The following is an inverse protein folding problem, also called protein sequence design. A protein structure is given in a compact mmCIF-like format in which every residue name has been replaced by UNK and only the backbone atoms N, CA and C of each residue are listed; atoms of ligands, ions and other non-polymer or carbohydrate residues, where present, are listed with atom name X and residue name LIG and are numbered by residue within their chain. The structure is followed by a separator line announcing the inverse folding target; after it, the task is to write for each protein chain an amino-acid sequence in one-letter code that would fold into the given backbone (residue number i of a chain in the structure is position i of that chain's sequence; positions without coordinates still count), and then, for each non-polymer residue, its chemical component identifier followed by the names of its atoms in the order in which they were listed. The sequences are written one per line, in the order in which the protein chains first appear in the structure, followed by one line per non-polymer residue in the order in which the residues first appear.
data_IF_823099764225
#
_entry.id   IF_823099764225
#
_cell.length_a   1.000
_cell.length_b   1.000
_cell.length_c   1.000
_cell.angle_alpha   90.00
_cell.angle_beta   90.00
_cell.angle_gamma   90.00
#
_symmetry.space_group_name_H-M   'P 1'
#
loop_
_entity.id
_entity.type
_entity.pdbx_description
1 polymer ?
#
# COMPACT_ATOMS: atom_id res chain seq x y z
N UNK A 1 -16.99 3.58 -13.68
CA UNK A 1 -16.24 4.20 -13.68
C UNK A 1 -15.21 3.88 -12.47
N UNK A 2 -14.08 4.72 -11.98
CA UNK A 2 -14.05 4.14 -10.69
C UNK A 2 -15.17 4.27 -9.10
N UNK A 3 -15.48 3.08 -8.37
CA UNK A 3 -16.34 3.36 -7.51
C UNK A 3 -15.83 2.89 -6.07
N UNK A 4 -15.96 3.23 -5.03
CA UNK A 4 -15.88 2.94 -3.67
C UNK A 4 -16.57 1.37 -3.45
N UNK A 5 -15.82 0.84 -3.23
CA UNK A 5 -16.13 -0.93 -2.71
C UNK A 5 -15.66 -1.24 -1.17
N UNK A 6 -15.38 -0.55 -0.44
CA UNK A 6 -14.64 -0.51 1.13
C UNK A 6 -14.56 0.80 1.46
N UNK A 7 -15.41 0.82 3.05
CA UNK A 7 -15.42 2.18 3.41
C UNK A 7 -14.95 0.92 4.92
N UNK A 8 -13.71 1.80 5.11
CA UNK A 8 -13.20 0.87 6.60
C UNK A 8 -12.69 2.05 7.84
N UNK A 9 -13.18 1.88 9.60
CA UNK A 9 -13.69 2.79 10.07
C UNK A 9 -12.20 1.97 11.19
N UNK A 10 -11.34 2.97 12.16
CA UNK A 10 -10.56 2.11 13.18
C UNK A 10 -10.56 2.89 14.32
N UNK A 11 -11.14 3.33 14.75
CA UNK A 11 -11.68 3.60 16.35
C UNK A 11 -10.20 4.11 17.40
N UNK A 12 -9.40 2.45 16.97
CA UNK A 12 -8.70 2.27 18.07
C UNK A 12 -7.36 2.11 17.23
N UNK A 13 -6.39 3.27 17.34
CA UNK A 13 -5.06 2.51 16.52
C UNK A 13 -5.01 1.47 16.75
N UNK A 14 -3.95 0.86 15.96
CA UNK A 14 -3.43 -0.61 15.59
C UNK A 14 -4.62 -1.30 15.94
N UNK A 15 -5.75 -1.21 16.59
CA UNK A 15 -6.48 -2.62 16.62
C UNK A 15 -7.61 -2.65 15.15
N UNK A 16 -8.19 -4.29 15.51
CA UNK A 16 -8.79 -4.38 14.19
C UNK A 16 -10.13 -3.19 13.67
N UNK A 17 -9.96 -3.02 11.59
CA UNK A 17 -10.78 -2.54 11.32
C UNK A 17 -12.47 -2.92 11.44
N UNK A 18 -13.28 -2.38 10.85
CA UNK A 18 -14.70 -2.12 10.48
C UNK A 18 -15.35 -1.84 9.74
N UNK A 19 -15.92 -2.43 8.68
CA UNK A 19 -16.07 -2.48 7.42
C UNK A 19 -17.88 -1.47 7.85
N UNK A 20 -18.06 -0.60 7.01
CA UNK A 20 -18.80 0.01 6.87
C UNK A 20 -19.69 0.46 5.60
N UNK A 21 -21.17 0.36 5.34
CA UNK A 21 -21.51 0.76 4.14
C UNK A 21 -21.59 2.57 3.92
N UNK A 22 -21.29 3.29 5.39
CA UNK A 22 -21.58 4.77 4.70
C UNK A 22 -20.62 5.71 6.27
N UNK A 23 -19.60 6.06 5.59
CA UNK A 23 -19.00 7.15 7.26
C UNK A 23 -19.12 8.87 6.62
N UNK A 24 -19.72 9.30 7.78
CA UNK A 24 -19.44 10.70 7.79
C UNK A 24 -18.03 10.98 7.96
N UNK A 25 -17.03 12.00 6.84
CA UNK A 25 -16.45 12.72 6.55
C UNK A 25 -16.15 14.01 6.99
N UNK A 26 -14.98 14.24 7.41
CA UNK A 26 -15.13 15.65 8.55
C UNK A 26 -13.33 16.09 7.94
N UNK A 27 -12.93 17.02 8.21
CA UNK A 27 -11.35 17.60 8.09
C UNK A 27 -10.55 17.09 8.49
N UNK A 28 -11.16 16.04 9.89
CA UNK A 28 -9.73 15.31 10.55
C UNK A 28 -9.57 14.10 10.04
N UNK A 29 -10.60 13.28 8.89
CA UNK A 29 -11.12 12.05 8.19
C UNK A 29 -12.19 11.63 8.60
N UNK A 30 -12.28 10.04 8.63
CA UNK A 30 -13.46 9.67 8.87
C UNK A 30 -14.08 9.93 10.14
N UNK A 31 -15.54 10.25 10.65
CA UNK A 31 -15.78 10.67 11.64
C UNK A 31 -15.41 9.68 13.00
N UNK A 32 -14.73 10.16 14.35
CA UNK A 32 -14.67 8.86 15.27
C UNK A 32 -13.50 8.30 14.90
N UNK A 33 -12.53 8.15 13.58
CA UNK A 33 -11.53 7.44 13.17
C UNK A 33 -10.08 7.73 14.21
N UNK A 34 -9.49 6.37 14.42
CA UNK A 34 -8.40 6.70 15.58
C UNK A 34 -8.27 7.78 16.64
N UNK A 35 -9.56 8.03 17.25
CA UNK A 35 -10.09 8.39 18.56
C UNK A 35 -9.37 8.33 19.67
N UNK A 36 -8.61 6.82 19.76
CA UNK A 36 -8.02 6.34 20.81
C UNK A 36 -6.96 5.35 20.38
N UNK A 37 -6.29 5.81 21.26
CA UNK A 37 -4.60 5.03 21.19
C UNK A 37 -3.56 4.41 22.84
N UNK A 38 -3.65 3.47 22.79
CA UNK A 38 -2.72 2.55 23.85
C UNK A 38 -1.28 3.44 23.87
N UNK A 39 -1.04 4.02 24.92
CA UNK A 39 0.16 4.19 25.30
C UNK A 39 0.53 3.69 26.29
N UNK A 40 2.10 3.68 26.45
CA UNK A 40 2.71 3.40 28.36
C UNK A 40 2.26 4.40 29.03
N UNK A 41 2.83 4.15 30.43
CA UNK A 41 2.58 4.95 31.14
C UNK A 41 3.26 6.89 31.33
N UNK A 42 4.95 6.18 30.49
CA UNK A 42 5.23 7.61 29.99
C UNK A 42 4.80 8.68 28.83
N UNK A 43 3.56 7.86 28.42
CA UNK A 43 2.92 8.69 27.00
C UNK A 43 3.51 8.11 25.82
N UNK A 44 4.44 7.34 25.67
CA UNK A 44 5.15 6.66 24.27
C UNK A 44 3.88 5.82 23.48
N UNK A 45 3.69 6.09 22.21
CA UNK A 45 2.66 5.13 21.78
C UNK A 45 2.88 3.59 21.62
N UNK A 46 2.10 2.82 22.22
CA UNK A 46 2.20 1.01 21.95
C UNK A 46 1.01 1.11 20.36
N UNK A 47 2.15 0.21 19.02
CA UNK A 47 1.13 -0.59 17.61
C UNK A 47 1.57 -1.46 17.96
N UNK A 48 0.62 -1.94 16.71
CA UNK A 48 0.92 -3.35 16.15
C UNK A 48 2.45 -3.22 15.35
N UNK A 49 2.69 -2.71 15.42
CA UNK A 49 4.54 -2.85 14.99
C UNK A 49 5.15 -3.52 15.57
N UNK A 50 4.75 -3.14 17.26
CA UNK A 50 5.60 -4.04 18.77
C UNK A 50 4.11 -5.36 19.06
N UNK A 51 3.05 -4.75 19.31
CA UNK A 51 2.32 -5.08 19.95
C UNK A 51 0.88 -6.18 18.42
N UNK A 52 1.65 -7.05 17.52
CA UNK A 52 0.90 -7.53 16.42
C UNK A 52 -0.99 -7.85 17.10
N UNK A 53 -0.97 -8.30 18.63
CA UNK A 53 -1.67 -8.61 18.88
C UNK A 53 -3.40 -8.01 19.21
N UNK A 54 -2.80 -6.23 18.67
CA UNK A 54 -3.80 -5.19 18.54
C UNK A 54 -4.66 -5.36 17.36
N UNK A 55 -4.59 -6.07 16.44
CA UNK A 55 -5.00 -6.65 15.32
C UNK A 55 -6.20 -7.54 15.31
N UNK A 56 -5.92 -7.98 16.14
CA UNK A 56 -7.20 -9.10 17.07
C UNK A 56 -8.28 -8.77 18.04
N UNK A 57 -7.96 -7.48 18.68
CA UNK A 57 -8.89 -6.59 19.13
C UNK A 57 -9.94 -5.98 18.27
N UNK A 58 -11.31 -6.43 18.01
CA UNK A 58 -12.05 -6.05 17.99
C UNK A 58 -12.27 -4.90 18.57
N UNK A 59 -13.09 -3.23 18.04
CA UNK A 59 -13.66 -2.17 18.48
C UNK A 59 -14.84 -1.87 17.38
N UNK A 60 -16.11 -1.69 18.14
CA UNK A 60 -16.92 -0.80 17.40
C UNK A 60 -17.04 0.12 18.58
N UNK A 61 -17.22 1.50 17.68
CA UNK A 61 -18.31 2.86 18.45
C UNK A 61 -19.22 2.67 18.88
N UNK A 62 -19.88 3.04 20.02
CA UNK A 62 -20.93 3.59 20.33
C UNK A 62 -21.56 4.67 20.77
N UNK A 63 -22.65 4.90 20.84
CA UNK A 63 -22.96 5.90 21.64
C UNK A 63 -22.19 6.28 23.07
N UNK A 64 -21.34 7.25 22.95
CA UNK A 64 -20.38 7.55 24.80
C UNK A 64 -19.71 6.57 24.92
N UNK A 65 -18.82 5.73 23.63
CA UNK A 65 -17.74 5.17 24.09
C UNK A 65 -17.65 3.98 22.87
N UNK A 66 -16.98 3.08 23.12
CA UNK A 66 -16.69 2.12 22.54
C UNK A 66 -17.19 0.52 23.11
N UNK A 67 -17.64 -0.58 22.22
CA UNK A 67 -17.31 -1.96 22.99
C UNK A 67 -15.71 -2.47 22.37
N UNK A 68 -15.02 -3.08 22.69
CA UNK A 68 -14.45 -3.67 22.50
C UNK A 68 -14.29 -5.38 22.90
N UNK A 69 -13.86 -6.49 22.24
CA UNK A 69 -13.77 -7.61 22.58
C UNK A 69 -12.00 -8.22 22.07
N UNK A 70 -11.86 -9.46 22.72
CA UNK A 70 -10.86 -10.17 22.34
C UNK A 70 -10.92 -11.70 22.85
N UNK A 71 -11.27 -12.51 21.91
CA UNK A 71 -11.56 -13.93 22.77
C UNK A 71 -13.07 -13.62 23.09
N UNK A 72 -12.75 -14.06 24.69
CA UNK A 72 -13.98 -14.22 25.10
C UNK A 72 -14.34 -12.96 26.27
N UNK A 73 -13.11 -12.35 25.98
CA UNK A 73 -13.19 -11.43 26.90
C UNK A 73 -14.01 -9.63 26.45
N UNK A 74 -14.83 -8.97 26.81
CA UNK A 74 -15.35 -7.67 26.47
C UNK A 74 -15.10 -7.05 27.51
N UNK A 75 -15.78 -5.31 26.90
CA UNK A 75 -15.29 -4.30 27.55
C UNK A 75 -16.01 -3.17 27.00
N UNK A 76 -16.74 -2.81 28.09
CA UNK A 76 -17.58 -1.48 27.32
C UNK A 76 -16.65 -0.08 28.12
N UNK A 77 -16.16 0.53 26.92
CA UNK A 77 -15.90 1.83 27.21
C UNK A 77 -17.18 2.77 27.49
N UNK A 78 -16.71 3.21 28.67
CA UNK A 78 -17.77 4.61 28.35
C UNK A 78 -17.06 5.74 28.97
N UNK A 79 -17.40 7.08 27.91
CA UNK A 79 -16.71 8.19 28.08
C UNK A 79 -17.10 9.18 29.72
N UNK A 80 -18.13 8.42 30.17
CA UNK A 80 -19.11 9.15 31.68
C UNK A 80 -17.96 9.10 32.66
N UNK A 81 -16.98 7.91 32.55
CA UNK A 81 -16.11 7.40 33.29
C UNK A 81 -14.94 7.97 33.17
N UNK A 82 -14.63 8.48 32.26
CA UNK A 82 -13.02 9.07 31.42
C UNK A 82 -12.53 10.27 32.65
N UNK A 83 -11.41 9.77 33.48
CA UNK A 83 -10.32 10.90 33.97
C UNK A 83 -10.08 12.05 33.52
N UNK A 84 -10.26 12.42 32.68
CA UNK A 84 -10.04 13.06 31.73
C UNK A 84 -8.57 14.23 31.71
N UNK A 85 -7.80 13.23 32.47
CA UNK A 85 -6.34 13.68 33.11
C UNK A 85 -5.63 14.09 32.04
N UNK A 86 -5.19 15.62 31.07
CA UNK A 86 -4.24 15.30 30.41
C UNK A 86 -2.67 14.57 30.38
N UNK A 87 -2.63 14.12 29.47
CA UNK A 87 -1.45 13.27 29.53
C UNK A 87 -0.60 13.78 28.09
N UNK A 88 0.33 13.98 28.30
CA UNK A 88 1.72 14.00 27.10
C UNK A 88 2.20 12.86 26.31
N UNK A 89 1.67 12.93 25.07
CA UNK A 89 1.94 11.69 24.48
C UNK A 89 2.22 12.77 22.82
N UNK A 90 2.70 11.45 22.14
CA UNK A 90 2.92 11.87 20.71
C UNK A 90 3.33 10.92 19.82
N UNK A 91 2.55 11.17 18.57
CA UNK A 91 2.94 10.18 17.17
C UNK A 91 4.15 10.64 16.10
N UNK A 92 5.03 10.10 16.12
CA UNK A 92 5.72 10.23 14.81
C UNK A 92 6.69 11.68 15.05
N UNK A 93 6.80 11.99 16.14
CA UNK A 93 8.00 13.63 16.40
C UNK A 93 6.62 14.70 16.78
N UNK A 94 5.33 14.21 16.47
CA UNK A 94 4.52 15.19 16.90
C UNK A 94 4.12 15.33 18.35
N UNK A 95 4.60 16.35 19.12
CA UNK A 95 3.93 16.37 20.71
C UNK A 95 2.84 17.03 20.61
N UNK A 96 1.27 16.07 21.78
CA UNK A 96 0.59 16.65 21.89
C UNK A 96 -0.17 16.14 22.94
N UNK A 97 -1.47 16.92 23.64
CA UNK A 97 -2.09 16.57 24.42
C UNK A 97 -3.23 15.11 24.15
N UNK A 98 -3.46 13.81 24.79
CA UNK A 98 -4.66 13.55 25.03
C UNK A 98 -5.13 13.09 26.67
N UNK A 99 -6.07 12.72 26.48
CA UNK A 99 -6.80 12.76 28.31
C UNK A 99 -6.77 11.27 28.20
N UNK A 100 -6.48 10.68 29.60
CA UNK A 100 -6.77 9.61 29.83
C UNK A 100 -7.67 8.88 30.65
N UNK A 101 -7.96 7.73 30.35
CA UNK A 101 -9.71 6.84 30.36
C UNK A 101 -10.02 6.36 31.59
N UNK A 102 -9.76 5.16 31.91
CA UNK A 102 -10.19 4.51 32.99
C UNK A 102 -9.61 3.42 33.93
N UNK A 103 -9.02 2.99 34.79
CA UNK A 103 -8.10 2.33 35.25
C UNK A 103 -7.99 0.92 34.82
N UNK A 104 -9.89 0.73 34.98
CA UNK A 104 -10.47 -0.51 34.37
C UNK A 104 -10.00 -1.28 32.97
N UNK A 105 -10.11 0.19 31.97
CA UNK A 105 -9.70 0.16 30.75
C UNK A 105 -8.25 -0.46 30.40
N UNK A 106 -7.34 0.45 31.24
CA UNK A 106 -6.38 0.05 31.12
C UNK A 106 -5.33 -0.78 31.13
N UNK A 107 -6.08 -1.55 32.73
CA UNK A 107 -6.10 -2.70 33.14
C UNK A 107 -6.47 -3.94 32.18
N UNK A 108 -7.58 -3.92 31.59
CA UNK A 108 -7.87 -4.64 30.19
C UNK A 108 -6.73 -4.56 29.31
N UNK A 109 -6.52 -3.67 28.63
CA UNK A 109 -5.42 -3.92 27.66
C UNK A 109 -4.27 -4.15 27.91
N UNK A 110 -3.22 -3.58 29.28
CA UNK A 110 -2.46 -4.34 29.96
C UNK A 110 -2.47 -5.91 29.81
N UNK A 111 -3.56 -6.21 30.45
CA UNK A 111 -3.49 -8.00 30.17
C UNK A 111 -3.15 -8.74 29.03
N UNK A 112 -4.29 -7.82 28.27
CA UNK A 112 -3.62 -8.49 26.88
C UNK A 112 -2.72 -8.21 25.99
N UNK A 113 -1.43 -6.84 26.47
CA UNK A 113 -0.68 -7.12 25.83
C UNK A 113 0.71 -7.16 26.97
N UNK A 114 0.32 -7.83 27.89
CA UNK A 114 1.38 -8.60 28.78
C UNK A 114 2.19 -7.41 29.37
N UNK A 115 2.04 -5.93 28.90
CA UNK A 115 2.79 -4.90 29.51
C UNK A 115 1.65 -3.28 29.93
N UNK A 116 2.10 -2.93 31.11
CA UNK A 116 1.49 -1.49 31.47
C UNK A 116 1.13 -0.72 30.07
N UNK A 117 -0.11 -0.42 30.35
CA UNK A 117 -0.64 0.44 28.79
C UNK A 117 -1.61 1.33 29.96
N UNK A 118 -1.70 2.32 29.17
CA UNK A 118 -3.14 2.94 29.01
C UNK A 118 -4.16 3.59 28.20
N UNK A 119 -5.32 3.45 27.84
CA UNK A 119 -6.10 3.92 26.65
C UNK A 119 -6.48 5.50 26.81
N UNK A 120 -5.86 6.58 26.21
CA UNK A 120 -5.96 7.56 25.77
C UNK A 120 -6.79 7.88 24.57
N UNK A 121 -7.75 9.08 25.22
CA UNK A 121 -8.69 9.84 24.42
C UNK A 121 -8.16 11.07 23.67
N UNK A 122 -8.61 11.09 22.43
CA UNK A 122 -8.38 13.13 21.73
C UNK A 122 -8.99 13.70 21.78
N UNK A 123 -10.50 13.02 22.68
CA UNK A 123 -11.51 14.05 22.41
C UNK A 123 -12.96 14.03 21.07
N UNK A 124 -13.31 14.99 21.63
CA UNK A 124 -14.25 14.64 20.34
C UNK A 124 -13.49 15.53 19.11
N UNK A 125 -12.91 16.47 19.05
CA UNK A 125 -12.09 17.15 18.29
C UNK A 125 -10.73 17.09 18.47
N UNK A 126 -9.80 16.57 17.39
CA UNK A 126 -7.64 16.42 17.18
C UNK A 126 -7.64 18.02 17.90
N UNK A 127 -6.85 18.43 18.75
CA UNK A 127 -6.06 19.25 19.21
C UNK A 127 -4.97 19.31 18.07
N UNK A 128 -4.02 18.04 17.41
CA UNK A 128 -3.26 17.20 16.94
C UNK A 128 -3.53 18.04 15.27
N UNK A 129 -2.98 19.41 15.14
CA UNK A 129 -2.64 20.45 14.04
C UNK A 129 -1.07 19.92 13.37
N UNK A 130 -1.47 19.77 11.97
CA UNK A 130 -0.43 19.71 11.07
C UNK A 130 -0.51 20.62 10.11
N UNK A 131 0.60 21.85 10.57
CA UNK A 131 0.42 22.67 9.09
C UNK A 131 0.83 22.78 8.37
N UNK A 132 1.73 21.84 7.84
CA UNK A 132 1.78 21.09 6.29
C UNK A 132 0.96 20.74 5.23
N UNK A 133 0.03 20.36 6.14
CA UNK A 133 -1.49 19.75 5.28
C UNK A 133 -2.82 20.61 5.78
N UNK A 134 -2.79 22.13 6.74
CA UNK A 134 -3.82 22.63 6.85
C UNK A 134 -4.79 22.08 7.80
N UNK A 135 -4.78 21.40 8.29
CA UNK A 135 -5.75 20.43 9.14
C UNK A 135 -5.57 19.66 10.29
N UNK A 136 -5.89 19.51 11.17
CA UNK A 136 -6.05 18.11 12.53
C UNK A 136 -6.45 16.55 11.99
N UNK A 137 -5.22 15.66 12.59
CA UNK A 137 -5.11 14.82 12.26
C UNK A 137 -5.24 14.13 13.59
N UNK A 138 -6.02 12.35 13.80
CA UNK A 138 -6.55 12.42 15.00
C UNK A 138 -5.33 11.32 15.48
N UNK A 139 -5.11 10.20 16.13
CA UNK A 139 -4.09 8.97 16.51
C UNK A 139 -3.83 8.52 15.26
N UNK A 140 -3.95 9.23 13.80
CA UNK A 140 -3.45 8.60 12.67
C UNK A 140 -2.15 8.80 12.42
N UNK A 141 -0.96 8.17 11.64
CA UNK A 141 0.05 8.20 11.70
C UNK A 141 0.91 9.48 11.12
N UNK A 142 0.30 9.61 9.65
CA UNK A 142 0.70 11.02 9.53
C UNK A 142 -0.70 11.57 8.52
N UNK A 143 -1.83 11.17 7.79
CA UNK A 143 -2.72 11.73 7.26
C UNK A 143 -4.23 11.17 7.80
N UNK A 144 -5.32 12.13 7.39
CA UNK A 144 -6.42 11.82 7.90
C UNK A 144 -7.10 10.50 7.51
N UNK A 145 -6.47 10.08 5.92
CA UNK A 145 -7.48 9.03 5.30
C UNK A 145 -6.30 8.20 4.36
N UNK A 146 -6.82 7.01 3.79
CA UNK A 146 -5.55 6.42 2.94
C UNK A 146 -6.66 5.73 2.02
N UNK A 147 -6.42 5.68 0.84
CA UNK A 147 -7.21 5.15 -0.09
C UNK A 147 -6.13 4.32 -0.90
N UNK A 148 -6.53 2.73 -0.96
CA UNK A 148 -5.69 1.77 -2.20
C UNK A 148 -7.15 1.63 -3.09
N UNK A 149 -6.68 0.86 -4.26
CA UNK A 149 -7.21 0.29 -5.27
C UNK A 149 -7.44 -1.33 -5.48
N UNK A 150 -8.34 -1.76 -5.55
CA UNK A 150 -8.67 -3.12 -5.80
C UNK A 150 -7.82 -3.43 -6.69
N UNK A 151 -7.49 -2.97 -7.85
CA UNK A 151 -7.15 -3.56 -8.77
C UNK A 151 -5.18 -3.51 -8.49
N UNK A 152 -4.92 -2.91 -7.97
CA UNK A 152 -3.24 -2.57 -6.96
C UNK A 152 -3.34 -3.88 -6.53
N UNK A 153 -3.94 -4.21 -5.41
CA UNK A 153 -3.96 -5.10 -4.72
C UNK A 153 -4.07 -6.27 -5.34
N UNK A 154 -5.07 -6.83 -5.97
CA UNK A 154 -4.83 -7.50 -7.23
C UNK A 154 -3.25 -7.76 -7.68
N UNK A 155 -2.79 -6.62 -8.46
CA UNK A 155 -1.35 -6.98 -8.77
C UNK A 155 -0.46 -7.53 -7.79
N UNK A 156 -0.55 -6.61 -6.58
CA UNK A 156 0.67 -7.10 -5.44
C UNK A 156 -0.02 -8.65 -5.25
N UNK A 157 -0.77 -9.21 -4.85
CA UNK A 157 -1.22 -10.70 -5.12
C UNK A 157 -0.76 -11.58 -6.07
N UNK A 158 -0.76 -10.42 -7.58
CA UNK A 158 0.02 -11.98 -8.11
C UNK A 158 1.27 -11.76 -8.40
N UNK A 159 2.13 -10.41 -7.65
CA UNK A 159 3.48 -10.43 -7.66
C UNK A 159 4.10 -11.16 -6.47
N UNK A 160 2.91 -11.63 -5.66
CA UNK A 160 3.33 -12.04 -4.45
C UNK A 160 3.60 -13.43 -4.42
N UNK A 161 2.38 -13.92 -5.59
CA UNK A 161 2.52 -15.51 -5.36
C UNK A 161 1.35 -15.92 -4.41
N UNK A 162 0.30 -15.31 -3.16
CA UNK A 162 -0.07 -15.52 -2.29
C UNK A 162 -1.42 -14.21 -2.48
N UNK A 163 -2.54 -14.82 -1.99
CA UNK A 163 -3.67 -13.67 -1.60
C UNK A 163 -3.33 -12.90 -0.16
N UNK A 164 -3.53 -12.12 -0.65
CA UNK A 164 -3.41 -10.95 0.96
C UNK A 164 -4.17 -10.13 1.06
N UNK A 165 -4.90 -9.66 1.96
CA UNK A 165 -6.12 -9.10 2.41
C UNK A 165 -5.60 -7.51 2.07
N UNK A 166 -6.68 -7.09 1.98
CA UNK A 166 -6.72 -5.34 1.92
C UNK A 166 -6.61 -4.74 3.16
N UNK A 167 -7.17 -5.26 4.15
CA UNK A 167 -6.98 -5.26 5.56
C UNK A 167 -6.04 -5.30 6.47
N UNK A 168 -4.50 -5.42 5.22
CA UNK A 168 -3.13 -5.24 6.30
C UNK A 168 -2.38 -3.78 5.76
N UNK A 169 -3.34 -3.49 4.59
CA UNK A 169 -2.85 -1.77 4.47
C UNK A 169 -3.17 -1.13 5.06
N UNK A 170 -4.34 -1.61 5.73
CA UNK A 170 -5.61 -0.46 6.74
C UNK A 170 -6.01 0.75 6.00
N UNK A 171 -6.53 0.80 4.68
CA UNK A 171 -7.16 2.19 4.09
C UNK A 171 -8.55 1.85 4.78
N UNK A 172 -8.48 3.72 4.76
CA UNK A 172 -10.04 3.79 4.85
C UNK A 172 -10.81 3.87 3.67
N UNK A 173 -10.57 4.10 2.65
CA UNK A 173 -11.37 3.75 1.24
C UNK A 173 -10.58 2.93 0.45
N UNK A 174 -11.46 2.01 -0.16
CA UNK A 174 -11.06 1.28 -1.10
C UNK A 174 -11.75 1.79 -2.25
N UNK A 175 -10.78 1.90 -3.03
CA UNK A 175 -12.07 1.60 -4.76
C UNK A 175 -11.82 0.55 -5.24
N UNK A 176 -12.61 -0.13 -6.49
CA UNK A 176 -12.45 -0.66 -7.74
C UNK A 176 -12.34 0.31 -8.48
N UNK A 177 -10.37 0.34 -8.56
CA UNK A 177 -10.00 0.96 -10.03
C UNK A 177 -9.80 -0.10 -10.71
N UNK A 178 -9.65 0.64 -12.56
CA UNK A 178 -9.58 -0.25 -13.39
C UNK A 178 -8.20 -0.71 -14.09
N UNK A 179 -7.06 0.09 -13.58
CA UNK A 179 -5.85 -0.36 -13.96
C UNK A 179 -5.17 -0.54 -12.08
N UNK A 180 -4.25 -1.30 -12.21
CA UNK A 180 -2.97 -0.89 -10.86
C UNK A 180 -2.51 0.35 -11.20
N UNK A 181 -2.18 0.72 -9.58
CA UNK A 181 -1.66 1.77 -9.13
C UNK A 181 -2.30 2.74 -10.22
N UNK A 182 -3.43 3.34 -10.55
CA UNK A 182 -4.17 4.07 -11.10
C UNK A 182 -4.33 5.34 -10.26
N UNK A 183 -4.65 5.37 -9.14
CA UNK A 183 -4.50 5.87 -8.08
C UNK A 183 -3.71 6.66 -7.98
N UNK A 184 -1.90 6.36 -7.90
CA UNK A 184 -1.22 7.09 -8.14
C UNK A 184 -0.72 8.49 -9.05
N UNK A 185 -1.64 8.66 -9.85
CA UNK A 185 -1.89 9.52 -10.90
C UNK A 185 -2.84 10.53 -10.29
N UNK A 186 -3.51 10.18 -9.52
CA UNK A 186 -4.60 11.35 -9.23
C UNK A 186 -4.38 12.54 -8.10
N UNK A 187 -4.78 13.48 -8.32
CA UNK A 187 -4.15 15.27 -7.56
C UNK A 187 -5.58 15.30 -6.69
N UNK A 188 -6.75 15.23 -7.27
CA UNK A 188 -7.96 15.78 -6.57
C UNK A 188 -8.89 14.56 -7.22
N UNK A 189 -9.63 13.88 -5.97
CA UNK A 189 -10.91 13.18 -6.48
C UNK A 189 -12.35 13.56 -5.58
N UNK A 190 -13.30 13.60 -6.53
CA UNK A 190 -14.60 13.32 -6.13
C UNK A 190 -15.20 12.23 -5.50
N UNK A 191 -15.65 11.47 -4.29
CA UNK A 191 -16.43 10.76 -3.70
C UNK A 191 -18.08 11.33 -3.41
N UNK A 192 -18.89 10.78 -4.17
CA UNK A 192 -20.00 11.52 -3.41
C UNK A 192 -19.79 12.75 -3.62
N UNK A 193 -20.09 13.71 -2.75
CA UNK A 193 -20.12 15.07 -2.26
C UNK A 193 -19.03 15.61 -1.96
N UNK A 194 -17.83 14.94 -1.60
CA UNK A 194 -16.76 15.26 -0.88
C UNK A 194 -15.38 15.16 -2.07
N UNK A 195 -14.93 16.14 -1.70
CA UNK A 195 -13.54 16.21 -2.55
C UNK A 195 -12.52 15.42 -1.59
N UNK A 196 -11.28 15.06 -2.22
CA UNK A 196 -10.44 14.76 -1.51
C UNK A 196 -8.68 15.34 -2.50
N UNK A 197 -7.96 16.20 -1.55
CA UNK A 197 -6.65 16.09 -2.08
C UNK A 197 -5.96 14.98 -1.98
N UNK A 198 -5.47 13.90 -3.28
CA UNK A 198 -4.44 12.77 -2.57
C UNK A 198 -2.93 13.29 -2.46
N UNK A 199 -2.73 13.63 -1.34
CA UNK A 199 -1.74 14.33 -1.16
C UNK A 199 -0.45 13.85 -0.98
N UNK A 200 0.21 12.22 -0.63
CA UNK A 200 1.37 11.51 -1.02
C UNK A 200 1.32 10.18 -1.12
N UNK A 201 1.71 9.67 -1.79
CA UNK A 201 2.13 8.17 -1.87
C UNK A 201 2.38 7.70 -0.06
N UNK A 202 1.64 6.34 0.17
CA UNK A 202 1.52 5.93 1.62
C UNK A 202 2.72 4.85 1.66
N UNK A 203 3.92 5.35 2.83
CA UNK A 203 5.24 4.63 2.80
C UNK A 203 4.64 3.47 3.72
N UNK A 204 5.07 1.68 3.61
CA UNK A 204 4.61 0.67 3.83
C UNK A 204 5.50 0.52 5.29
N UNK A 205 5.66 0.40 6.41
CA UNK A 205 5.64 -0.30 7.56
C UNK A 205 5.37 -1.93 7.64
N UNK A 206 6.22 -2.46 8.35
CA UNK A 206 6.72 -3.80 9.37
C UNK A 206 4.78 -4.53 9.60
N UNK A 207 4.32 -3.11 10.15
CA UNK A 207 2.62 -3.45 10.03
C UNK A 207 1.72 -4.36 9.03
N UNK A 208 2.04 -4.32 8.00
CA UNK A 208 1.59 -4.76 6.96
C UNK A 208 2.15 -6.45 6.80
N UNK A 209 3.04 -6.26 7.34
CA UNK A 209 3.54 -8.26 7.54
C UNK A 209 2.60 -9.07 8.60
N UNK A 210 2.01 -8.57 9.30
CA UNK A 210 1.45 -9.34 10.69
C UNK A 210 0.33 -9.96 9.34
N UNK A 211 0.28 -11.33 9.56
CA UNK A 211 -0.38 -12.48 9.00
C UNK A 211 -2.11 -12.28 9.60
N UNK A 212 -3.02 -12.27 8.32
CA UNK A 212 -4.37 -11.67 9.04
C UNK A 212 -4.72 -12.99 9.90
N UNK A 213 -5.55 -12.34 10.91
CA UNK A 213 -6.24 -13.61 11.68
C UNK A 213 -5.11 -13.71 12.73
N UNK A 214 -3.74 -13.53 13.16
CA UNK A 214 -2.85 -13.91 14.11
C UNK A 214 -2.34 -12.64 14.88
N UNK A 215 -1.10 -13.05 15.53
CA UNK A 215 -0.31 -11.74 16.53
C UNK A 215 1.17 -12.27 15.29
N UNK A 216 1.28 -12.88 14.48
CA UNK A 216 2.23 -12.84 14.14
C UNK A 216 2.88 -11.86 12.59
N UNK A 217 4.17 -11.49 12.93
CA UNK A 217 4.50 -11.31 11.48
C UNK A 217 4.75 -12.33 10.18
N UNK A 218 4.86 -12.19 9.05
CA UNK A 218 5.41 -13.05 8.34
C UNK A 218 6.80 -13.43 8.04
N UNK A 219 7.48 -14.29 8.37
CA UNK A 219 8.39 -14.92 8.34
C UNK A 219 9.87 -14.08 7.08
N UNK A 220 8.88 -14.11 6.06
CA UNK A 220 9.97 -13.53 4.60
C UNK A 220 9.46 -12.12 4.61
N UNK A 221 8.35 -11.17 5.48
CA UNK A 221 8.56 -9.99 5.46
C UNK A 221 7.08 -9.68 4.37
N UNK A 222 6.57 -10.45 4.19
CA UNK A 222 5.54 -10.33 2.86
C UNK A 222 4.26 -9.30 3.64
N UNK A 223 3.62 -8.47 3.05
CA UNK A 223 3.89 -8.01 1.55
C UNK A 223 5.43 -6.99 1.33
N UNK A 224 5.51 -6.51 2.15
CA UNK A 224 7.11 -5.36 1.85
C UNK A 224 8.10 -6.18 0.85
N UNK A 225 8.33 -7.35 1.44
CA UNK A 225 9.59 -8.07 0.35
C UNK A 225 8.95 -7.83 -1.08
N UNK A 226 7.90 -8.59 -1.63
CA UNK A 226 7.43 -8.03 -3.00
C UNK A 226 7.17 -6.87 -3.34
N UNK A 227 6.61 -5.93 -2.33
CA UNK A 227 6.50 -4.58 -2.57
C UNK A 227 7.97 -3.45 -2.81
N UNK A 228 9.26 -4.18 -2.16
CA UNK A 228 10.00 -3.65 -1.75
C UNK A 228 11.17 -3.38 -3.66
N UNK A 229 10.42 -4.51 -4.64
CA UNK A 229 11.24 -4.93 -5.40
C UNK A 229 10.67 -4.11 -6.85
N UNK A 230 9.10 -3.41 -6.54
CA UNK A 230 8.80 -2.68 -7.43
C UNK A 230 8.37 -1.28 -7.11
N UNK A 231 7.98 -1.22 -5.92
CA UNK A 231 7.74 0.43 -5.29
C UNK A 231 8.08 0.97 -3.92
N UNK A 232 9.55 0.65 -4.54
CA UNK A 232 10.51 1.59 -3.67
C UNK A 232 11.11 2.67 -4.38
N UNK A 233 10.97 3.90 -3.51
CA UNK A 233 11.05 5.09 -4.37
C UNK A 233 12.45 6.00 -3.96
N UNK A 234 12.65 6.55 -4.61
CA UNK A 234 14.44 6.90 -4.58
C UNK A 234 14.68 7.72 -3.07
N UNK A 235 13.78 7.63 -2.18
CA UNK A 235 14.13 7.76 -0.76
C UNK A 235 14.13 6.32 0.23
N UNK A 236 14.34 5.58 -0.58
CA UNK A 236 14.81 4.25 -0.54
C UNK A 236 13.03 3.26 0.61
N UNK A 237 12.41 4.52 0.76
CA UNK A 237 10.76 3.76 1.30
C UNK A 237 10.10 2.94 0.72
N UNK A 238 8.61 2.32 0.92
CA UNK A 238 8.32 1.42 0.18
C UNK A 238 6.78 1.79 -0.08
N UNK A 239 6.11 1.89 -1.22
CA UNK A 239 5.28 2.37 -1.41
C UNK A 239 3.78 1.98 -1.93
N UNK A 240 2.38 2.28 -1.46
CA UNK A 240 0.98 0.95 -1.46
C UNK A 240 0.13 1.83 -0.87
N UNK A 241 -0.81 2.31 -1.78
CA UNK A 241 -2.06 3.49 -1.52
C UNK A 241 -1.25 5.14 -1.32
N UNK A 242 -2.36 5.58 -1.36
CA UNK A 242 -2.44 7.27 -1.45
C UNK A 242 -3.14 7.22 -0.14
N UNK A 243 -2.60 8.76 0.31
CA UNK A 243 -2.79 9.55 1.38
C UNK A 243 -3.86 10.70 0.78
N UNK A 244 -4.85 10.60 2.08
CA UNK A 244 -5.91 11.70 1.87
C UNK A 244 -6.00 12.79 2.49
N UNK A 245 -6.70 13.77 2.29
CA UNK A 245 -7.08 14.82 2.71
C UNK A 245 -8.56 15.34 2.36
N UNK A 246 -9.34 15.41 2.84
CA UNK A 246 -10.47 15.98 2.90
C UNK A 246 -10.46 17.66 2.76
N UNK A 247 -11.28 17.83 1.91
CA UNK A 247 -11.44 19.54 1.33
C UNK A 247 -12.47 20.31 1.66
N UNK A 248 -13.58 19.16 2.09
CA UNK A 248 -14.91 19.42 2.44
C UNK A 248 -15.42 18.39 3.47
N UNK A 249 -16.55 18.73 4.11
CA UNK A 249 -17.49 17.77 4.76
C UNK A 249 -18.51 16.76 4.03
N UNK A 250 -18.87 15.96 4.03
CA UNK A 250 -19.94 15.14 3.60
C UNK A 250 -20.22 13.62 4.04
N UNK A 251 -20.99 12.85 3.63
CA UNK A 251 -21.32 11.67 3.68
C UNK A 251 -20.85 11.01 2.49
N UNK A 252 -20.10 10.18 2.46
CA UNK A 252 -20.03 9.22 1.66
C UNK A 252 -20.18 7.48 1.40
N UNK A 253 -20.80 6.85 0.48
CA UNK A 253 -21.56 5.40 0.89
C UNK A 253 -20.32 4.26 0.09
N UNK A 254 -20.48 3.13 0.26
CA UNK A 254 -20.16 2.26 -0.86
C UNK A 254 -21.05 2.24 -2.03
N UNK A 255 -20.62 2.27 -3.03
CA UNK A 255 -20.48 2.70 -4.85
C UNK A 255 -20.31 3.63 -5.05
N UNK A 256 -20.76 4.83 -4.17
CA UNK A 256 -20.42 5.89 -4.36
C UNK A 256 -19.05 6.11 -5.84
N UNK A 257 -19.63 6.83 -6.55
CA UNK A 257 -18.75 6.74 -7.69
C UNK A 257 -17.51 7.45 -7.27
N UNK A 258 -15.99 7.61 -7.34
CA UNK A 258 -14.72 7.99 -7.81
C UNK A 258 -14.60 9.30 -9.10
N UNK A 259 -14.79 10.11 -9.02
CA UNK A 259 -14.57 11.01 -10.15
C UNK A 259 -12.97 11.69 -9.95
N UNK A 260 -12.47 11.41 -11.38
CA UNK A 260 -10.78 12.31 -11.23
C UNK A 260 -11.15 13.73 -11.48
N UNK A 261 -11.02 14.40 -10.49
CA UNK A 261 -10.98 16.24 -11.16
C UNK A 261 -9.71 16.87 -11.27
N UNK A 262 -8.68 16.08 -10.78
CA UNK A 262 -7.17 16.65 -11.74
C UNK A 262 -6.19 15.50 -11.40
N UNK A 263 -5.78 15.24 -12.42
CA UNK A 263 -4.48 14.19 -12.38
C UNK A 263 -3.26 14.21 -11.87
N UNK A 264 -2.26 13.64 -11.76
CA UNK A 264 -0.77 14.98 -11.47
C UNK A 264 -0.32 13.48 -12.43
N UNK A 265 1.43 13.72 -12.11
CA UNK A 265 2.33 12.67 -12.41
C UNK A 265 2.33 11.51 -11.72
N UNK A 266 2.47 10.51 -11.85
CA UNK A 266 2.37 9.01 -10.82
C UNK A 266 3.88 8.80 -10.87
N UNK A 267 4.25 8.92 -9.48
CA UNK A 267 5.51 8.72 -9.38
C UNK A 267 6.44 7.12 -9.66
N UNK A 268 7.35 7.01 -10.22
CA UNK A 268 7.85 6.22 -11.48
C UNK A 268 8.54 5.49 -10.18
N UNK A 269 8.56 3.97 -9.87
CA UNK A 269 9.16 3.01 -9.11
C UNK A 269 10.21 2.29 -10.08
N UNK A 270 11.37 1.97 -9.96
CA UNK A 270 12.12 0.90 -10.35
C UNK A 270 11.66 -0.25 -10.38
N UNK A 271 10.83 -0.95 -11.41
CA UNK A 271 10.74 -2.37 -11.26
C UNK A 271 12.25 -2.95 -11.48
N UNK A 272 12.23 -3.58 -10.27
CA UNK A 272 13.50 -4.57 -10.14
C UNK A 272 13.41 -5.90 -10.51
N UNK A 273 12.26 -6.33 -11.28
CA UNK A 273 11.65 -7.28 -11.72
C UNK A 273 11.80 -8.33 -10.21
N UNK A 274 11.38 -9.70 -10.98
CA UNK A 274 11.29 -10.79 -10.00
C UNK A 274 12.64 -11.30 -9.59
N UNK A 275 13.89 -10.64 -8.99
CA UNK A 275 14.49 -10.97 -8.87
C UNK A 275 14.82 -11.04 -6.85
N UNK A 276 13.46 -11.47 -6.75
CA UNK A 276 14.14 -13.01 -6.56
C UNK A 276 12.52 -13.33 -6.75
N UNK A 277 11.98 -14.04 -7.87
CA UNK A 277 11.11 -15.27 -8.20
C UNK A 277 11.45 -15.78 -9.92
N UNK A 278 12.69 -16.28 -10.43
CA UNK A 278 12.03 -16.67 -11.83
C UNK A 278 11.48 -16.28 -12.61
N UNK A 279 11.66 -15.30 -13.84
CA UNK A 279 11.09 -15.84 -15.11
C UNK A 279 11.58 -16.78 -15.58
N UNK A 280 11.47 -17.42 -15.01
CA UNK A 280 11.35 -18.94 -16.02
C UNK A 280 10.30 -19.31 -16.49
N UNK A 281 9.98 -19.10 -17.80
CA UNK A 281 9.26 -20.25 -18.30
C UNK A 281 8.96 -21.53 -18.06
N UNK A 282 8.80 -21.72 -16.59
CA UNK A 282 8.68 -23.22 -16.17
C UNK A 282 7.85 -24.15 -16.93
N UNK A 283 7.96 -24.03 -18.47
CA UNK A 283 6.90 -24.89 -18.84
C UNK A 283 7.98 -25.42 -20.22
N UNK A 284 9.45 -24.68 -20.37
CA UNK A 284 10.25 -25.01 -21.66
C UNK A 284 11.17 -25.29 -20.86
N UNK A 285 12.02 -26.43 -21.86
CA UNK A 285 13.63 -26.69 -21.61
C UNK A 285 14.73 -26.03 -21.91
N UNK A 286 15.24 -25.59 -20.64
CA UNK A 286 16.32 -24.95 -20.45
C UNK A 286 17.42 -25.02 -21.50
N UNK A 287 17.14 -24.22 -22.55
CA UNK A 287 19.00 -24.36 -23.57
C UNK A 287 19.72 -23.10 -23.52
N UNK A 288 20.60 -23.40 -23.86
CA UNK A 288 21.84 -22.17 -24.05
C UNK A 288 21.62 -22.00 -25.66
N UNK A 289 21.87 -21.04 -25.75
CA UNK A 289 22.10 -19.42 -27.22
C UNK A 289 22.81 -18.73 -27.52
N UNK A 290 23.03 -18.55 -28.36
CA UNK A 290 24.23 -17.56 -28.89
C UNK A 290 23.62 -16.47 -29.26
N UNK A 291 23.77 -14.91 -28.37
CA UNK A 291 23.40 -14.28 -28.91
C UNK A 291 24.41 -13.13 -29.29
N UNK A 292 24.14 -12.52 -30.51
CA UNK A 292 24.46 -11.25 -30.74
C UNK A 292 23.83 -9.90 -30.89
N UNK A 293 24.44 -8.75 -30.33
CA UNK A 293 23.86 -7.63 -30.42
C UNK A 293 24.61 -6.13 -30.66
N UNK A 294 24.65 -5.92 -32.09
CA UNK A 294 25.69 -5.17 -32.57
C UNK A 294 26.67 -5.88 -32.85
N UNK A 295 27.99 -5.46 -31.87
CA UNK A 295 29.44 -6.12 -32.61
C UNK A 295 29.81 -7.27 -31.14
N UNK A 296 28.99 -6.95 -29.96
CA UNK A 296 28.85 -7.97 -29.26
C UNK A 296 28.12 -9.24 -28.97
N UNK A 297 28.48 -10.39 -29.25
CA UNK A 297 28.02 -11.60 -29.24
C UNK A 297 28.93 -12.52 -27.65
N UNK A 298 27.36 -13.20 -27.33
CA UNK A 298 28.03 -13.74 -25.75
C UNK A 298 26.96 -15.01 -25.48
N UNK A 299 26.81 -16.06 -24.92
CA UNK A 299 26.54 -17.37 -24.37
C UNK A 299 25.13 -16.73 -23.72
N UNK A 300 23.73 -16.70 -23.80
CA UNK A 300 22.64 -16.61 -23.10
C UNK A 300 21.88 -17.59 -22.86
N UNK A 301 20.56 -17.74 -22.97
CA UNK A 301 19.67 -18.71 -22.57
C UNK A 301 18.45 -18.37 -22.91
N UNK A 302 17.33 -19.50 -23.42
CA UNK A 302 15.88 -19.49 -23.98
C UNK A 302 15.18 -18.95 -22.46
N UNK A 303 15.34 -18.23 -21.23
CA UNK A 303 14.65 -18.25 -20.12
C UNK A 303 14.62 -16.67 -19.58
N UNK A 304 15.87 -15.82 -19.90
CA UNK A 304 15.31 -14.51 -19.82
C UNK A 304 15.79 -13.45 -21.08
N UNK A 305 14.69 -12.36 -20.46
CA UNK A 305 15.31 -11.44 -21.45
C UNK A 305 16.26 -10.97 -22.17
N UNK A 306 16.22 -10.73 -23.04
CA UNK A 306 17.52 -10.16 -23.89
C UNK A 306 18.38 -8.61 -23.57
N UNK A 307 17.26 -8.23 -22.87
CA UNK A 307 18.11 -6.78 -22.11
C UNK A 307 18.85 -7.16 -20.90
N UNK A 308 18.05 -8.37 -19.91
CA UNK A 308 18.46 -9.02 -18.50
C UNK A 308 19.85 -9.60 -19.37
N UNK A 309 20.05 -10.36 -20.03
CA UNK A 309 21.10 -10.85 -20.40
C UNK A 309 22.35 -10.09 -21.21
N UNK A 310 21.69 -8.95 -21.76
CA UNK A 310 23.07 -8.09 -22.23
C UNK A 310 23.45 -7.15 -21.24
N UNK A 311 22.56 -6.82 -19.85
CA UNK A 311 23.21 -5.74 -18.51
C UNK A 311 24.08 -6.62 -18.20
N UNK A 312 23.70 -8.26 -17.64
CA UNK A 312 24.71 -9.19 -17.64
C UNK A 312 25.82 -9.34 -18.15
N UNK A 313 26.41 -8.88 -19.02
CA UNK A 313 28.02 -8.58 -19.81
C UNK A 313 28.39 -7.70 -20.22
N UNK A 314 27.77 -6.50 -19.26
CA UNK A 314 27.89 -5.19 -19.03
C UNK A 314 27.66 -4.50 -20.53
N UNK A 315 26.85 -5.10 -21.42
CA UNK A 315 26.29 -4.26 -22.58
C UNK A 315 24.70 -2.70 -21.72
N UNK A 316 24.87 -2.07 -22.51
CA UNK A 316 23.90 -1.03 -21.83
C UNK A 316 23.07 -0.83 -23.57
N UNK A 317 21.87 -1.61 -23.41
CA UNK A 317 20.51 -0.92 -24.36
C UNK A 317 19.91 0.05 -23.80
N UNK A 318 19.49 0.74 -24.79
CA UNK A 318 18.68 1.82 -24.17
C UNK A 318 17.55 1.26 -23.73
N UNK A 319 17.00 1.31 -22.86
CA UNK A 319 15.64 1.32 -21.64
C UNK A 319 15.20 2.21 -20.89
N UNK A 320 13.84 2.34 -20.61
CA UNK A 320 12.95 3.36 -19.12
C UNK A 320 11.90 2.18 -18.93
N UNK A 321 11.51 1.09 -19.30
CA UNK A 321 10.38 0.48 -19.23
C UNK A 321 11.28 -0.63 -18.83
N UNK A 322 10.83 -2.12 -17.91
CA UNK A 322 11.01 -3.50 -18.68
C UNK A 322 10.27 -4.25 -18.71
N UNK A 323 8.60 -4.08 -18.87
CA UNK A 323 7.05 -4.27 -19.76
C UNK A 323 6.76 -4.48 -20.85
N UNK A 324 7.80 -3.80 -22.20
CA UNK A 324 7.19 -3.61 -23.50
C UNK A 324 5.95 -2.31 -23.45
N UNK A 325 6.47 -1.34 -22.29
CA UNK A 325 5.27 0.06 -22.31
C UNK A 325 6.07 1.41 -23.03
N UNK A 326 6.99 1.37 -22.67
CA UNK A 326 8.04 3.04 -23.51
C UNK A 326 8.70 2.78 -24.64
N UNK A 327 9.23 1.71 -25.65
CA UNK A 327 9.26 1.04 -26.70
C UNK A 327 10.68 1.59 -26.96
N UNK A 328 11.28 2.36 -25.92
CA UNK A 328 13.17 2.70 -26.16
C UNK A 328 13.80 1.36 -26.15
N UNK A 329 13.61 -0.19 -25.65
CA UNK A 329 14.26 -0.57 -25.86
C UNK A 329 13.74 -1.96 -27.55
N UNK A 330 13.15 -0.90 -28.12
CA UNK A 330 13.59 -1.45 -29.53
C UNK A 330 14.67 -2.02 -30.63
N UNK A 331 14.91 -3.11 -30.29
CA UNK A 331 15.70 -3.65 -31.34
C UNK A 331 15.32 -4.19 -32.52
N UNK A 332 16.34 -4.48 -34.10
CA UNK A 332 15.33 -5.29 -34.81
C UNK A 332 16.18 -6.64 -34.98
N UNK A 333 15.24 -7.79 -35.13
CA UNK A 333 15.70 -9.04 -35.09
C UNK A 333 16.18 -9.75 -36.69
N UNK A 334 17.39 -9.90 -36.60
CA UNK A 334 17.95 -9.56 -37.87
C UNK A 334 17.88 -11.24 -37.92
N UNK A 335 18.25 -11.98 -37.08
CA UNK A 335 18.14 -13.72 -37.08
C UNK A 335 17.82 -13.93 -35.98
N UNK A 336 17.01 -15.40 -36.66
CA UNK A 336 16.73 -16.30 -35.38
C UNK A 336 15.47 -15.92 -34.82
N UNK A 337 14.85 -16.62 -33.69
CA UNK A 337 13.48 -16.91 -33.27
C UNK A 337 13.52 -16.11 -31.69
N UNK A 338 12.44 -15.39 -31.40
CA UNK A 338 12.20 -14.91 -29.67
C UNK A 338 10.63 -15.24 -29.74
N UNK A 339 10.81 -15.35 -28.20
CA UNK A 339 9.02 -14.99 -27.82
C UNK A 339 8.64 -13.55 -27.47
N UNK A 340 7.91 -13.23 -27.65
CA UNK A 340 8.02 -11.49 -27.80
C UNK A 340 6.64 -11.72 -26.99
N UNK A 341 5.70 -11.06 -26.17
CA UNK A 341 5.02 -10.79 -25.66
C UNK A 341 4.33 -9.61 -26.19
N UNK A 342 2.59 -9.68 -25.88
CA UNK A 342 1.88 -8.65 -26.84
C UNK A 342 2.55 -7.25 -25.19
N UNK A 343 2.71 -6.26 -26.22
CA UNK A 343 3.26 -5.39 -25.62
C UNK A 343 3.08 -3.70 -26.59
N UNK A 344 2.03 -2.69 -25.56
CA UNK A 344 1.51 -1.37 -26.11
C UNK A 344 2.66 -0.66 -27.11
N UNK A 345 3.78 -0.89 -26.48
CA UNK A 345 4.79 -0.13 -27.46
C UNK A 345 5.22 -0.76 -28.52
N UNK A 346 4.68 -1.92 -29.19
CA UNK A 346 5.02 -2.51 -30.22
C UNK A 346 3.74 -2.26 -31.31
N UNK A 347 4.09 -2.11 -32.44
CA UNK A 347 2.67 -1.67 -32.73
C UNK A 347 2.81 -2.98 -33.76
N UNK A 348 1.50 -3.65 -34.68
CA UNK A 348 1.37 -4.76 -35.59
C UNK A 348 2.52 -4.45 -36.53
N UNK A 349 3.13 -3.26 -37.09
CA UNK A 349 3.86 -2.77 -38.36
C UNK A 349 5.20 -2.63 -37.79
N UNK A 350 5.54 -2.56 -37.00
CA UNK A 350 6.91 -2.82 -36.20
C UNK A 350 7.19 -4.47 -36.10
N UNK A 351 5.60 -5.23 -35.30
CA UNK A 351 6.48 -6.59 -35.61
C UNK A 351 6.18 -7.35 -36.89
N UNK A 352 5.48 -6.96 -37.49
CA UNK A 352 6.29 -7.86 -39.31
C UNK A 352 7.27 -6.77 -39.97
N UNK A 353 7.97 -6.05 -39.28
CA UNK A 353 9.06 -5.47 -39.72
C UNK A 353 10.10 -6.28 -39.08
N UNK A 354 10.08 -7.04 -37.99
CA UNK A 354 11.20 -7.93 -37.23
C UNK A 354 11.73 -7.17 -35.82
N UNK A 355 10.53 -6.16 -35.42
CA UNK A 355 10.87 -5.25 -34.45
C UNK A 355 10.33 -5.73 -33.63
N UNK A 356 11.81 -5.69 -32.16
CA UNK A 356 11.51 -6.46 -31.06
C UNK A 356 11.81 -6.27 -29.90
N UNK A 357 11.14 -5.89 -28.54
CA UNK A 357 11.71 -5.48 -27.05
C UNK A 357 12.17 -5.85 -26.58
N UNK A 358 13.67 -5.76 -26.72
CA UNK A 358 14.54 -6.73 -25.41
C UNK A 358 14.75 -6.39 -24.30
N UNK A 359 13.97 -5.64 -23.52
CA UNK A 359 13.43 -5.27 -22.15
C UNK A 359 12.05 -6.45 -21.77
N UNK A 360 11.22 -7.14 -22.77
CA UNK A 360 10.13 -8.05 -22.68
C UNK A 360 10.36 -9.51 -23.46
N UNK A 361 11.59 -9.13 -24.45
CA UNK A 361 11.52 -10.96 -25.22
C UNK A 361 12.45 -11.73 -24.96
N UNK A 362 11.83 -12.93 -25.38
CA UNK A 362 13.52 -14.14 -24.69
C UNK A 362 13.49 -15.17 -26.06
N UNK A 363 14.94 -15.04 -25.99
CA UNK A 363 15.09 -15.49 -27.44
C UNK A 363 15.04 -17.39 -27.39
N UNK A 364 14.13 -18.08 -28.44
CA UNK A 364 14.00 -19.32 -28.49
C UNK A 364 15.10 -20.20 -29.13
N UNK A 365 15.95 -19.20 -30.21
CA UNK A 365 16.69 -19.79 -30.68
C UNK A 365 18.11 -18.99 -30.45
N UNK A 366 19.26 -19.11 -31.16
CA UNK A 366 20.64 -18.24 -31.71
C UNK A 366 19.82 -16.99 -32.54
N UNK A 367 20.15 -15.86 -31.72
CA UNK A 367 19.64 -14.69 -32.33
C UNK A 367 20.76 -13.97 -32.57
N UNK A 368 20.65 -12.86 -33.79
CA UNK A 368 21.00 -11.76 -34.11
C UNK A 368 20.01 -10.23 -33.77
N UNK A 369 20.73 -8.85 -33.18
CA UNK A 369 19.55 -7.89 -33.02
C UNK A 369 20.92 -6.99 -33.62
N UNK A 370 20.08 -5.88 -34.16
CA UNK A 370 20.68 -4.52 -34.44
C UNK A 370 20.03 -3.22 -34.35
#
# INVERSE_FOLDING_TARGET
MATITGIHHYPLKSAAGLSLEAAQVTREGLAGDRRYMLARPDGSFVTARTHPRLQLIGVRPVAGGLECWYQQHNLSVRHRLFSLQPVQTGVWGDAFIAYATHGEYDAWFSERLGEPVQLLWLGESSNRYRDKLGTSVSFADGYPLLLISKASLADLNRRAGTRLDMSRFRPNLVARGRRPFEEDGWRRIRVGEVEFLVAKPCSRCIMTTIIAGTDRFHPQQEPLATLARYRRGEDGEVYFGQNLVALNEGVIREHDEVEVLEYATAPIYPDLGQGVANTEDRGREHKAVQVRIGEHEFTGNNQHSLLTQAEQQGLTLPHSCRAGLCGRCKQTLSAGDVHQPEAPALSAAERAAGVVLACCCVPLTDVTLS
#
